data_IF_175106339019
#
_entry.id   IF_175106339019
#
_cell.length_a   1.000
_cell.length_b   1.000
_cell.length_c   1.000
_cell.angle_alpha   90.00
_cell.angle_beta   90.00
_cell.angle_gamma   90.00
#
_symmetry.space_group_name_H-M   'P 1'
#
loop_
_entity.id
_entity.type
_entity.pdbx_description
1 polymer ?
#
# COMPACT_ATOMS: atom_id res chain seq x y z
N UNK A 1 17.42 18.37 13.63
CA UNK A 1 18.62 18.84 12.85
C UNK A 1 19.26 17.35 13.58
N UNK A 2 19.74 17.05 12.43
CA UNK A 2 20.35 15.61 12.00
C UNK A 2 22.11 15.98 11.52
N UNK A 3 23.22 15.59 12.94
CA UNK A 3 24.65 15.83 12.27
C UNK A 3 24.68 14.02 11.46
N UNK A 4 26.06 14.70 10.67
CA UNK A 4 26.29 13.64 9.86
C UNK A 4 27.77 13.09 9.87
N UNK A 5 28.13 14.53 10.11
CA UNK A 5 30.20 14.64 10.41
C UNK A 5 30.03 15.83 11.72
N UNK A 6 31.59 15.79 12.35
CA UNK A 6 31.86 17.12 13.32
C UNK A 6 31.53 18.11 12.14
N UNK A 7 30.70 19.25 11.98
CA UNK A 7 30.22 20.46 11.89
C UNK A 7 29.40 20.40 10.97
N UNK A 8 28.99 19.50 10.07
CA UNK A 8 28.11 19.12 9.66
C UNK A 8 26.92 19.02 9.49
N UNK A 9 25.72 19.52 10.14
CA UNK A 9 24.57 19.85 10.24
C UNK A 9 23.43 19.66 9.34
N UNK A 10 22.59 18.75 9.21
CA UNK A 10 21.33 18.84 8.05
C UNK A 10 19.80 19.53 8.81
N UNK A 11 19.81 20.77 8.34
CA UNK A 11 18.09 21.26 8.80
C UNK A 11 16.87 20.52 8.18
N UNK A 12 16.41 19.48 8.78
CA UNK A 12 15.44 18.97 8.15
C UNK A 12 13.89 19.57 8.66
N UNK A 13 13.34 20.42 7.85
CA UNK A 13 12.13 20.55 8.81
C UNK A 13 10.88 19.78 7.43
N UNK A 14 9.93 18.96 7.89
CA UNK A 14 8.36 18.83 7.72
C UNK A 14 7.34 20.02 7.51
N UNK A 15 7.43 20.42 5.97
CA UNK A 15 5.95 21.46 5.69
C UNK A 15 4.82 21.12 5.24
N UNK A 16 4.58 19.88 4.40
CA UNK A 16 3.53 19.18 4.20
C UNK A 16 3.48 17.70 4.06
N UNK A 17 2.47 16.80 3.90
CA UNK A 17 2.16 15.86 3.28
C UNK A 17 0.74 15.86 2.65
N UNK A 18 1.29 15.59 1.61
CA UNK A 18 0.29 15.07 0.70
C UNK A 18 -1.10 14.48 0.54
N UNK A 19 -1.85 13.91 -0.11
CA UNK A 19 -2.81 12.76 -0.28
C UNK A 19 -2.12 11.72 -0.54
N UNK A 20 -2.84 10.61 0.14
CA UNK A 20 -2.42 9.41 -0.84
C UNK A 20 -3.18 8.85 -1.57
N UNK A 21 -1.98 8.48 -2.67
CA UNK A 21 -2.68 7.79 -3.67
C UNK A 21 -3.24 6.53 -3.86
N UNK A 22 -4.27 6.27 -3.76
CA UNK A 22 -4.93 4.88 -3.46
C UNK A 22 -4.43 3.98 -4.51
N UNK A 23 -4.07 4.73 -5.37
CA UNK A 23 -3.82 2.92 -6.41
C UNK A 23 -1.96 2.56 -6.43
N UNK A 24 -1.60 3.43 -6.13
CA UNK A 24 0.09 3.25 -5.96
C UNK A 24 0.56 3.11 -4.52
N UNK A 25 -0.24 3.36 -3.15
CA UNK A 25 0.04 3.60 -2.09
C UNK A 25 0.88 4.26 -1.77
N UNK A 26 1.17 5.75 -2.71
CA UNK A 26 2.47 6.61 -2.21
C UNK A 26 1.92 7.70 -1.88
N UNK A 27 2.59 8.28 -0.95
CA UNK A 27 2.00 9.78 -0.50
C UNK A 27 3.21 10.80 -1.09
N UNK A 28 2.84 12.16 -1.03
CA UNK A 28 4.22 13.33 -1.91
C UNK A 28 4.38 13.58 -0.52
N UNK A 29 5.70 13.98 0.29
CA UNK A 29 5.71 14.95 1.69
C UNK A 29 7.17 15.88 0.57
N UNK A 30 6.80 16.91 1.48
CA UNK A 30 7.31 18.58 1.48
C UNK A 30 8.41 18.60 2.95
N UNK A 31 9.28 18.77 2.55
CA UNK A 31 10.14 18.74 3.32
C UNK A 31 11.45 19.84 3.09
N UNK A 32 12.11 20.85 4.23
CA UNK A 32 12.79 21.96 4.10
C UNK A 32 13.97 21.39 4.32
N UNK A 33 15.14 21.28 3.12
CA UNK A 33 16.69 20.26 3.81
C UNK A 33 17.62 21.72 3.32
N UNK A 34 17.99 22.19 4.56
CA UNK A 34 18.82 23.48 4.88
C UNK A 34 18.48 24.92 4.06
N UNK A 35 17.42 25.08 4.27
CA UNK A 35 16.48 25.97 3.98
C UNK A 35 16.07 25.61 2.48
N UNK A 36 16.07 24.79 1.70
CA UNK A 36 16.01 24.35 0.31
C UNK A 36 14.59 22.98 0.33
N UNK A 37 13.65 23.90 -0.41
CA UNK A 37 12.60 22.91 -0.94
C UNK A 37 12.35 21.61 -1.55
N UNK A 38 12.32 20.25 -1.23
CA UNK A 38 12.32 19.32 -1.60
C UNK A 38 10.64 18.68 -1.67
N UNK A 39 10.47 17.91 -2.22
CA UNK A 39 9.57 16.91 -2.26
C UNK A 39 10.20 15.44 -2.63
N UNK A 40 9.62 14.42 -1.91
CA UNK A 40 9.78 13.02 -2.19
C UNK A 40 8.75 12.36 -2.16
N UNK A 41 8.45 11.28 -3.04
CA UNK A 41 7.51 10.26 -3.43
C UNK A 41 7.55 9.19 -2.08
N UNK A 42 7.06 9.14 -0.99
CA UNK A 42 6.80 7.55 -0.30
C UNK A 42 5.95 6.98 -0.31
N UNK A 43 6.32 5.55 -0.16
CA UNK A 43 4.98 4.61 -0.05
C UNK A 43 4.33 4.40 1.65
N UNK A 44 3.12 4.84 1.47
CA UNK A 44 2.55 4.73 3.20
C UNK A 44 2.26 3.01 2.97
N UNK A 45 3.11 2.45 4.21
CA UNK A 45 3.26 1.07 4.38
C UNK A 45 1.79 0.87 5.47
N UNK A 46 0.90 1.53 6.00
CA UNK A 46 0.47 1.25 6.66
C UNK A 46 -1.57 1.43 5.70
N UNK A 47 -1.25 2.44 4.75
CA UNK A 47 -2.39 2.49 3.68
C UNK A 47 -2.14 0.87 2.84
N UNK A 48 -0.97 0.65 2.60
CA UNK A 48 -0.85 -0.47 1.97
C UNK A 48 -1.49 -2.01 2.63
N UNK A 49 -1.59 -1.93 4.39
CA UNK A 49 -2.09 -2.66 4.74
C UNK A 49 -3.37 -3.02 4.76
N UNK A 50 -4.26 -1.65 4.60
CA UNK A 50 -5.97 -1.97 4.00
C UNK A 50 -6.21 -1.83 2.79
N UNK A 51 -5.10 -2.00 1.78
CA UNK A 51 -4.89 -2.28 0.50
C UNK A 51 -5.07 -4.25 0.30
N UNK A 52 -5.83 -4.86 1.09
CA UNK A 52 -6.33 -6.06 0.53
C UNK A 52 -6.57 -6.27 -0.92
N UNK A 53 -5.54 -6.02 -1.69
CA UNK A 53 -5.67 -6.22 -3.19
C UNK A 53 -5.64 -8.42 -3.68
N UNK A 54 -6.59 -8.54 -3.67
CA UNK A 54 -7.33 -9.70 -3.77
C UNK A 54 -6.67 -10.11 -4.91
N UNK A 55 -6.13 -10.93 -4.19
CA UNK A 55 -4.93 -11.82 -6.25
C UNK A 55 -5.70 -12.63 -6.77
N UNK A 56 -5.74 -11.70 -8.16
CA UNK A 56 -6.56 -11.76 -9.64
C UNK A 56 -6.35 -14.05 -9.44
N UNK A 57 -7.66 -14.51 -9.79
CA UNK A 57 -7.66 -15.75 -9.98
C UNK A 57 -6.54 -15.86 -11.59
N UNK A 58 -5.80 -17.26 -11.71
CA UNK A 58 -4.83 -17.35 -12.77
C UNK A 58 -5.61 -17.91 -13.67
N UNK A 59 -5.93 -17.52 -15.05
CA UNK A 59 -6.64 -18.31 -16.02
C UNK A 59 -5.39 -19.47 -16.27
N UNK A 60 -6.23 -21.04 -15.96
CA UNK A 60 -5.61 -21.81 -16.77
C UNK A 60 -5.16 -22.59 -15.48
N UNK A 61 -5.25 -22.31 -14.17
CA UNK A 61 -5.45 -23.11 -13.34
C UNK A 61 -6.70 -23.64 -12.58
N UNK A 62 -6.62 -24.81 -12.65
CA UNK A 62 -7.94 -25.60 -12.24
C UNK A 62 -8.06 -25.70 -10.81
N UNK A 63 -8.77 -24.73 -9.82
CA UNK A 63 -8.63 -24.31 -8.86
C UNK A 63 -8.94 -22.94 -8.24
N UNK A 64 -8.16 -22.08 -8.71
CA UNK A 64 -8.48 -20.81 -9.40
C UNK A 64 -9.67 -20.05 -9.78
N UNK A 65 -10.63 -19.60 -9.14
CA UNK A 65 -11.77 -18.94 -9.63
C UNK A 65 -11.64 -17.81 -9.20
N UNK A 66 -12.20 -17.41 -10.06
CA UNK A 66 -12.46 -15.55 -10.16
C UNK A 66 -13.42 -15.36 -9.94
N UNK A 67 -13.57 -13.99 -9.06
CA UNK A 67 -14.70 -13.22 -9.17
C UNK A 67 -15.66 -12.87 -10.41
N UNK A 68 -16.81 -13.06 -10.91
CA UNK A 68 -16.89 -13.06 -11.87
C UNK A 68 -17.63 -11.40 -12.32
N UNK A 69 -17.53 -10.53 -11.22
CA UNK A 69 -18.23 -9.59 -11.07
C UNK A 69 -17.69 -8.47 -9.95
N UNK A 70 -17.34 -7.19 -10.18
CA UNK A 70 -17.25 -6.25 -8.97
C UNK A 70 -18.07 -6.62 -7.99
N UNK A 71 -17.96 -6.53 -6.60
CA UNK A 71 -18.80 -6.92 -5.37
C UNK A 71 -18.05 -7.23 -4.09
N UNK A 72 -19.17 -7.23 -3.02
CA UNK A 72 -18.71 -7.42 -1.84
C UNK A 72 -18.94 -8.88 -1.34
N UNK A 73 -17.91 -9.21 -0.47
CA UNK A 73 -18.57 -10.75 0.36
C UNK A 73 -18.90 -10.68 1.42
N UNK A 74 -20.25 -10.81 1.03
CA UNK A 74 -21.23 -11.02 2.37
C UNK A 74 -21.37 -12.01 3.39
N UNK A 75 -20.67 -13.32 2.99
CA UNK A 75 -20.62 -14.47 3.80
C UNK A 75 -19.66 -15.81 3.04
N UNK A 76 -18.97 -16.53 3.73
CA UNK A 76 -18.19 -17.21 3.40
C UNK A 76 -18.29 -18.96 4.19
N UNK A 77 -18.94 -19.58 2.87
CA UNK A 77 -19.54 -20.30 3.41
C UNK A 77 -18.84 -21.83 3.94
N UNK A 78 -17.52 -21.70 3.74
CA UNK A 78 -17.13 -23.14 3.19
C UNK A 78 -15.36 -22.64 3.95
N UNK A 79 -14.51 -23.22 4.51
CA UNK A 79 -12.54 -23.47 5.50
C UNK A 79 -12.21 -24.68 4.19
N UNK A 80 -10.80 -24.11 4.54
CA UNK A 80 -9.71 -24.96 3.83
C UNK A 80 -9.36 -26.27 4.11
N UNK A 81 -9.87 -27.11 3.36
CA UNK A 81 -9.96 -28.37 3.68
C UNK A 81 -11.16 -29.15 3.58
N UNK A 82 -12.52 -28.19 3.38
CA UNK A 82 -13.96 -28.57 3.65
C UNK A 82 -14.00 -29.64 2.44
N UNK A 83 -14.63 -30.83 2.12
CA UNK A 83 -15.29 -31.16 1.48
C UNK A 83 -16.36 -31.78 1.03
N UNK A 84 -16.70 -30.24 0.11
CA UNK A 84 -17.81 -30.23 -0.93
C UNK A 84 -18.01 -31.05 -2.20
N UNK A 85 -19.17 -31.28 -2.05
CA UNK A 85 -19.98 -32.32 -3.36
C UNK A 85 -20.35 -31.44 -4.58
N UNK A 86 -19.81 -32.32 -5.86
CA UNK A 86 -20.17 -31.10 -6.89
C UNK A 86 -21.58 -30.89 -6.90
N UNK A 87 -22.68 -30.27 -7.16
CA UNK A 87 -24.21 -29.60 -7.32
C UNK A 87 -24.26 -30.15 -9.50
#
# INVERSE_FOLDING_TARGET
MVEIEKGKTLHIKLLAMGELNKKTGEREVFFELNGQLRSLLIKDKQALKEMHVAPKAQKGVKGSVGAPMLGEVIDVKVKKRDKVKKR
#
